data_IF_865390323966
#
_entry.id   IF_865390323966
#
_cell.length_a   1.000
_cell.length_b   1.000
_cell.length_c   1.000
_cell.angle_alpha   90.00
_cell.angle_beta   90.00
_cell.angle_gamma   90.00
#
_symmetry.space_group_name_H-M   'P 1'
#
loop_
_entity.id
_entity.type
_entity.pdbx_description
1 polymer ?
#
# COMPACT_ATOMS: atom_id res chain seq x y z
N UNK A 1 13.37 5.89 -14.36
CA UNK A 1 12.30 5.84 -15.85
C UNK A 1 11.04 5.34 -15.49
N UNK A 2 10.68 4.54 -15.01
CA UNK A 2 9.41 3.65 -15.04
C UNK A 2 8.36 4.42 -13.74
N UNK A 3 8.71 4.84 -12.71
CA UNK A 3 8.30 5.65 -11.44
C UNK A 3 7.83 7.03 -12.16
N UNK A 4 8.64 7.18 -12.95
CA UNK A 4 8.61 9.19 -13.29
C UNK A 4 7.45 8.82 -14.78
N UNK A 5 7.19 8.16 -14.92
CA UNK A 5 6.72 7.95 -16.50
C UNK A 5 4.83 7.70 -15.59
N UNK A 6 4.46 6.43 -14.82
CA UNK A 6 3.28 6.58 -13.83
C UNK A 6 3.36 7.92 -13.41
N UNK A 7 3.89 8.53 -12.56
CA UNK A 7 3.61 9.89 -12.49
C UNK A 7 2.82 11.01 -12.87
N UNK A 8 3.22 10.95 -14.13
CA UNK A 8 3.22 12.26 -15.03
C UNK A 8 2.00 11.06 -16.13
N UNK A 9 1.70 9.94 -15.86
CA UNK A 9 0.57 9.25 -16.87
C UNK A 9 -0.65 8.47 -16.26
N UNK A 10 -0.02 7.90 -15.07
CA UNK A 10 -0.96 6.58 -14.67
C UNK A 10 -2.21 7.11 -13.73
N UNK A 11 -3.13 6.95 -13.64
CA UNK A 11 -4.00 6.85 -12.63
C UNK A 11 -3.74 6.48 -10.97
N UNK A 12 -2.57 5.35 -10.65
CA UNK A 12 -1.70 5.30 -9.44
C UNK A 12 -0.80 4.45 -9.70
N UNK A 13 0.00 3.86 -8.37
CA UNK A 13 1.02 3.05 -8.50
C UNK A 13 1.09 1.95 -7.54
N UNK A 14 1.03 0.64 -7.82
CA UNK A 14 1.10 -0.44 -7.09
C UNK A 14 2.60 -0.35 -6.46
N UNK A 15 2.60 0.26 -5.18
CA UNK A 15 4.25 0.08 -4.32
C UNK A 15 4.39 -1.08 -4.42
N UNK A 16 5.38 -1.48 -4.49
CA UNK A 16 6.02 -2.95 -4.07
C UNK A 16 7.37 -2.76 -3.19
N UNK A 17 6.74 -2.47 -1.97
CA UNK A 17 8.15 -1.98 -1.08
C UNK A 17 8.28 -3.05 -0.23
N UNK A 18 8.79 -3.52 0.81
CA UNK A 18 9.24 -4.64 1.76
C UNK A 18 8.66 -4.37 2.79
N UNK A 19 8.01 -3.37 2.84
CA UNK A 19 7.86 -2.67 4.61
C UNK A 19 7.80 -1.29 4.79
N UNK A 20 6.45 -0.88 5.36
CA UNK A 20 6.06 0.32 6.00
C UNK A 20 7.45 1.12 6.65
N UNK A 21 7.70 2.10 6.57
CA UNK A 21 8.63 3.18 7.31
C UNK A 21 9.70 4.08 6.69
N UNK A 22 10.26 4.63 7.32
CA UNK A 22 10.96 6.12 6.69
C UNK A 22 11.47 6.09 5.92
N UNK A 23 12.08 4.71 5.07
CA UNK A 23 12.42 4.53 3.57
C UNK A 23 11.28 4.90 2.67
N UNK A 24 10.50 4.09 2.74
CA UNK A 24 9.21 3.79 2.49
C UNK A 24 8.50 5.14 2.53
N UNK A 25 8.53 6.19 3.39
CA UNK A 25 7.69 7.62 3.55
C UNK A 25 8.43 7.77 2.74
N UNK A 26 9.80 8.22 2.28
CA UNK A 26 10.67 9.28 1.41
C UNK A 26 10.33 8.65 -0.28
N UNK A 27 10.18 7.17 -0.22
CA UNK A 27 9.83 6.72 -2.21
C UNK A 27 8.67 7.40 -2.24
N UNK A 28 7.70 7.57 -1.56
CA UNK A 28 6.18 8.12 -1.76
C UNK A 28 6.42 9.46 -2.51
N UNK A 29 7.10 10.11 -1.12
CA UNK A 29 7.68 11.45 -1.23
C UNK A 29 7.86 12.00 -2.74
N UNK A 30 8.91 11.41 -3.03
CA UNK A 30 9.83 11.29 -3.91
C UNK A 30 8.74 11.29 -5.49
N UNK A 31 8.01 10.14 -5.16
CA UNK A 31 6.57 10.07 -6.51
C UNK A 31 5.73 11.09 -6.31
N UNK A 32 5.15 11.43 -5.05
CA UNK A 32 4.34 12.69 -5.02
C UNK A 32 4.75 14.13 -5.80
N UNK A 33 6.30 14.46 -5.14
CA UNK A 33 7.26 15.28 -6.01
C UNK A 33 6.78 15.18 -7.30
N UNK A 34 7.16 14.72 -7.89
CA UNK A 34 6.78 13.64 -9.30
C UNK A 34 6.01 14.26 -10.05
N UNK A 35 4.65 13.69 -9.28
CA UNK A 35 3.18 14.38 -10.00
C UNK A 35 3.06 15.77 -9.71
N UNK A 36 3.46 16.02 -8.51
CA UNK A 36 3.62 17.60 -8.85
C UNK A 36 4.39 18.74 -9.71
N UNK A 37 5.48 17.83 -10.00
CA UNK A 37 6.29 18.43 -10.92
C UNK A 37 5.40 18.22 -12.58
N UNK A 38 5.07 17.00 -12.68
CA UNK A 38 4.18 16.84 -14.38
C UNK A 38 3.03 17.96 -14.09
N UNK A 39 2.42 18.54 -13.19
CA UNK A 39 1.60 19.25 -13.50
C UNK A 39 0.47 18.82 -12.89
N UNK A 40 0.10 17.98 -12.04
CA UNK A 40 -1.02 16.68 -11.86
C UNK A 40 -0.99 17.31 -10.39
N UNK A 41 -1.89 17.15 -9.84
CA UNK A 41 -3.05 17.45 -8.42
C UNK A 41 -2.22 15.64 -7.77
N UNK A 42 -1.42 15.95 -6.72
CA UNK A 42 -1.04 14.37 -5.60
C UNK A 42 -2.13 14.01 -5.56
N UNK A 43 -3.35 14.03 -5.00
CA UNK A 43 -4.31 13.47 -4.42
C UNK A 43 -5.03 12.47 -5.70
N UNK A 44 -4.99 13.22 -6.52
CA UNK A 44 -5.54 12.24 -7.94
C UNK A 44 -4.59 11.45 -8.85
N UNK A 45 -3.25 10.95 -7.67
CA UNK A 45 -2.49 9.65 -8.03
C UNK A 45 -2.47 8.97 -6.91
N UNK A 46 -3.20 7.30 -6.77
CA UNK A 46 -3.26 6.81 -5.67
C UNK A 46 -2.20 6.51 -5.60
N UNK A 47 -1.19 5.87 -4.52
CA UNK A 47 -0.20 4.96 -4.10
C UNK A 47 -1.18 3.71 -3.28
N UNK A 48 -0.73 2.47 -4.39
CA UNK A 48 -1.54 1.19 -3.32
C UNK A 48 -0.38 0.37 -2.48
N UNK A 49 -0.15 0.07 -1.79
CA UNK A 49 1.16 -0.71 -0.67
C UNK A 49 0.40 -2.02 -0.65
N UNK A 50 1.58 -3.00 -0.74
CA UNK A 50 0.62 -4.56 -0.43
C UNK A 50 1.05 -5.23 1.56
N UNK A 51 0.39 -5.80 1.53
CA UNK A 51 0.46 -6.17 2.66
C UNK A 51 0.21 -7.76 2.35
N UNK A 52 1.72 -8.07 3.04
CA UNK A 52 1.57 -9.76 2.61
C UNK A 52 1.52 -10.34 3.94
N UNK A 53 0.03 -11.25 3.60
CA UNK A 53 -0.67 -12.05 5.14
C UNK A 53 0.78 -12.73 6.13
N UNK A 54 1.38 -13.21 5.35
CA UNK A 54 2.33 -14.49 6.50
C UNK A 54 1.10 -14.93 6.73
N UNK A 55 1.43 -15.03 8.49
CA UNK A 55 0.55 -15.91 9.56
C UNK A 55 -0.79 -15.35 9.77
N UNK A 56 -1.72 -15.55 10.03
CA UNK A 56 -3.22 -15.25 10.36
C UNK A 56 -2.23 -14.70 11.63
N UNK A 57 -2.30 -13.41 11.71
CA UNK A 57 -1.93 -12.59 12.95
C UNK A 57 -2.54 -10.68 12.61
N UNK A 58 -3.87 -10.55 13.19
CA UNK A 58 -4.87 -9.32 13.33
C UNK A 58 -3.93 -8.14 13.46
N UNK A 59 -3.10 -8.21 14.39
CA UNK A 59 -2.65 -7.02 15.24
C UNK A 59 -1.40 -6.78 14.62
N UNK A 60 -0.93 -7.70 14.09
CA UNK A 60 0.23 -7.47 12.63
C UNK A 60 0.12 -6.87 11.57
N UNK A 61 -1.22 -7.26 11.00
CA UNK A 61 -1.67 -6.61 9.55
C UNK A 61 -2.37 -5.14 10.58
N UNK A 62 -3.18 -5.09 11.45
CA UNK A 62 -3.79 -3.36 11.57
C UNK A 62 -2.02 -2.39 11.37
N UNK A 63 -0.85 -3.21 12.82
CA UNK A 63 0.43 -2.34 12.50
C UNK A 63 1.12 -1.51 11.15
N UNK A 64 0.68 -2.60 9.72
CA UNK A 64 1.02 -2.42 9.00
C UNK A 64 0.30 -2.03 8.15
N UNK A 65 -1.45 -1.90 8.40
CA UNK A 65 -2.03 -0.77 7.53
C UNK A 65 -1.49 0.61 8.30
N UNK A 66 -1.79 0.89 9.59
CA UNK A 66 -1.08 2.12 9.67
C UNK A 66 0.10 2.69 9.01
N UNK A 67 1.05 1.87 9.60
CA UNK A 67 2.17 2.18 8.97
C UNK A 67 2.69 2.26 7.29
N UNK A 68 1.64 1.80 6.38
CA UNK A 68 1.85 2.01 5.64
C UNK A 68 0.92 3.51 5.13
N UNK A 69 -0.28 3.39 5.44
CA UNK A 69 -1.06 4.91 5.57
C UNK A 69 0.11 6.29 6.20
N UNK A 70 0.54 5.77 7.29
CA UNK A 70 1.67 6.72 7.84
C UNK A 70 2.42 7.21 6.82
N UNK A 71 3.11 6.38 5.66
CA UNK A 71 3.61 6.63 4.82
C UNK A 71 2.64 7.34 3.45
N UNK A 72 1.80 7.32 3.55
CA UNK A 72 1.18 8.01 2.59
C UNK A 72 0.37 7.07 1.62
N UNK A 73 0.23 5.77 1.52
CA UNK A 73 -0.41 4.94 1.24
C UNK A 73 -1.95 5.02 1.03
N UNK A 74 -2.64 5.51 -0.34
CA UNK A 74 -3.74 5.44 -0.10
C UNK A 74 -4.65 4.39 -0.70
N UNK A 75 -4.24 3.28 -0.94
CA UNK A 75 -4.63 1.70 -0.98
C UNK A 75 -4.49 0.72 -0.36
N UNK A 76 -4.76 -0.07 0.16
CA UNK A 76 -4.02 -1.75 0.98
C UNK A 76 -4.15 -2.26 -0.35
N UNK A 77 -3.47 -2.94 -0.74
CA UNK A 77 -4.15 -4.41 -1.51
C UNK A 77 -3.70 -5.84 -0.45
N UNK A 78 -4.37 -6.72 0.33
CA UNK A 78 -4.01 -7.66 0.90
C UNK A 78 -3.60 -8.86 -0.03
N UNK A 79 -2.66 -9.98 0.58
CA UNK A 79 -1.78 -10.41 -0.51
C UNK A 79 -1.96 -11.64 0.61
N UNK A 80 -2.92 -12.67 0.74
CA UNK A 80 -2.88 -14.03 1.33
C UNK A 80 -1.55 -15.00 0.94
N UNK A 81 -1.14 -15.52 1.67
CA UNK A 81 0.15 -16.45 1.65
C UNK A 81 -0.12 -17.22 2.03
N UNK A 82 -1.58 -18.49 1.75
CA UNK A 82 -1.47 -19.60 2.17
C UNK A 82 -2.26 -20.63 1.77
N UNK A 83 -2.31 -22.10 1.74
CA UNK A 83 -3.00 -22.67 1.35
C UNK A 83 -4.53 -22.13 1.07
N UNK A 84 -5.06 -22.89 -0.34
CA UNK A 84 -6.39 -22.26 -0.99
C UNK A 84 -7.59 -22.35 0.27
N UNK A 85 -7.48 -23.50 1.17
CA UNK A 85 -8.32 -23.49 2.15
C UNK A 85 -8.67 -22.97 3.07
N UNK A 86 -7.28 -22.36 3.48
CA UNK A 86 -7.37 -21.03 4.59
C UNK A 86 -7.64 -19.67 3.87
N UNK A 87 -8.05 -19.48 2.39
CA UNK A 87 -7.52 -18.13 2.10
C UNK A 87 -8.82 -17.09 2.76
N UNK A 88 -10.03 -17.55 2.63
CA UNK A 88 -11.18 -17.40 2.57
C UNK A 88 -11.34 -16.89 4.16
N UNK A 89 -10.94 -18.04 5.38
CA UNK A 89 -10.47 -17.54 6.44
C UNK A 89 -9.76 -15.91 6.12
N UNK A 90 -8.68 -16.13 5.92
CA UNK A 90 -7.45 -14.99 6.40
C UNK A 90 -8.37 -13.45 5.49
N UNK A 91 -9.20 -13.76 4.31
CA UNK A 91 -9.82 -12.47 3.70
C UNK A 91 -11.13 -11.73 4.79
N UNK A 92 -11.67 -12.92 5.22
CA UNK A 92 -12.71 -12.63 6.19
C UNK A 92 -11.96 -11.69 7.36
N UNK A 93 -10.75 -12.44 8.43
CA UNK A 93 -10.06 -11.90 9.44
C UNK A 93 -9.56 -10.80 9.23
N UNK A 94 -8.99 -10.23 7.49
CA UNK A 94 -8.27 -9.21 7.19
C UNK A 94 -9.35 -8.23 7.39
N UNK A 95 -11.04 -8.39 6.73
CA UNK A 95 -11.76 -7.21 6.41
C UNK A 95 -12.50 -7.12 7.53
N UNK A 96 -12.27 -7.71 8.99
CA UNK A 96 -12.28 -6.97 10.63
C UNK A 96 -11.65 -6.08 10.89
N UNK A 97 -10.30 -6.40 10.42
CA UNK A 97 -9.15 -5.45 10.30
C UNK A 97 -9.59 -4.55 9.99
N UNK A 98 -10.07 -4.37 8.84
CA UNK A 98 -10.08 -3.06 7.82
C UNK A 98 -11.13 -2.14 8.58
N UNK A 99 -11.86 -2.40 9.18
CA UNK A 99 -13.30 -1.92 9.48
C UNK A 99 -12.46 -0.51 10.71
N UNK A 100 -11.30 -0.83 11.26
CA UNK A 100 -10.72 0.31 12.15
C UNK A 100 -9.83 1.30 11.32
N UNK A 101 -10.20 1.38 9.75
CA UNK A 101 -9.17 1.94 9.14
C UNK A 101 -10.74 2.93 8.07
#
# INVERSE_FOLDING_TARGET
VAISRAARIADGWQAMLPAPGEKSAAVFSDFQDQVKTAGRDPDSVGIEATIFSGKIDPETWAAQIQGWIDCGATQILFRPQAEFSLIEQMVGEFAEVMKDF
#
